data_IF_210538166775
#
_entry.id   IF_210538166775
#
_cell.length_a   1.000
_cell.length_b   1.000
_cell.length_c   1.000
_cell.angle_alpha   90.00
_cell.angle_beta   90.00
_cell.angle_gamma   90.00
#
_symmetry.space_group_name_H-M   'P 1'
#
loop_
_entity.id
_entity.type
_entity.pdbx_description
1 polymer ?
#
# COMPACT_ATOMS: atom_id res chain seq x y z
N UNK A 1 11.15 12.54 -16.57
CA UNK A 1 10.16 11.79 -15.94
C UNK A 1 11.40 11.78 -14.99
N UNK A 2 11.20 11.33 -13.57
CA UNK A 2 12.18 11.04 -12.87
C UNK A 2 12.00 9.50 -13.03
N UNK A 3 13.44 8.84 -12.82
CA UNK A 3 13.91 7.40 -13.03
C UNK A 3 13.45 6.35 -11.57
N UNK A 4 12.58 5.86 -11.70
CA UNK A 4 12.36 5.20 -10.35
C UNK A 4 12.67 3.56 -10.50
N UNK A 5 13.49 3.13 -9.52
CA UNK A 5 13.70 1.74 -9.35
C UNK A 5 13.22 0.73 -8.92
N UNK A 6 11.89 1.25 -8.05
CA UNK A 6 11.53 0.13 -7.60
C UNK A 6 9.60 -0.06 -7.83
N UNK A 7 9.35 1.26 -8.57
CA UNK A 7 8.25 1.21 -9.38
C UNK A 7 8.22 1.58 -10.87
N UNK A 8 7.10 1.43 -11.48
CA UNK A 8 7.32 1.77 -13.20
C UNK A 8 6.35 3.01 -12.68
N UNK A 9 6.17 4.49 -13.55
CA UNK A 9 5.27 5.37 -13.66
C UNK A 9 5.13 5.58 -15.21
N UNK A 10 3.71 5.82 -15.23
CA UNK A 10 3.61 5.85 -17.29
C UNK A 10 2.15 7.32 -16.97
N UNK A 11 1.61 7.69 -18.01
CA UNK A 11 0.67 8.41 -17.92
C UNK A 11 0.16 8.16 -19.31
N UNK A 12 -0.72 7.66 -19.65
CA UNK A 12 -1.58 7.40 -20.80
C UNK A 12 -3.27 7.57 -20.83
N UNK A 13 -3.48 8.50 -21.56
CA UNK A 13 -5.37 9.23 -21.55
C UNK A 13 -5.62 9.74 -20.34
N UNK A 14 -4.61 10.58 -19.89
CA UNK A 14 -4.97 11.14 -18.78
C UNK A 14 -4.82 10.30 -17.44
N UNK A 15 -4.81 9.18 -17.65
CA UNK A 15 -4.67 7.64 -16.51
C UNK A 15 -2.78 7.81 -16.05
N UNK A 16 -2.38 8.03 -14.68
CA UNK A 16 -1.42 8.35 -14.37
C UNK A 16 -1.54 6.50 -13.30
N UNK A 17 -0.49 6.08 -14.34
CA UNK A 17 -0.03 4.20 -13.42
C UNK A 17 0.99 4.02 -13.14
N UNK A 18 0.65 3.62 -11.68
CA UNK A 18 2.03 3.58 -10.33
C UNK A 18 1.90 2.27 -10.65
N UNK A 19 3.21 1.11 -10.73
CA UNK A 19 3.42 -0.25 -11.11
C UNK A 19 4.29 -0.65 -9.91
N UNK A 20 3.94 -1.13 -9.12
CA UNK A 20 4.77 -2.05 -8.05
C UNK A 20 5.84 -2.63 -9.02
N UNK A 21 7.25 -2.83 -8.90
CA UNK A 21 8.25 -3.36 -9.87
C UNK A 21 9.24 -4.17 -9.21
N UNK A 22 9.26 -4.88 -7.80
CA UNK A 22 10.36 -5.63 -6.95
C UNK A 22 9.41 -6.77 -6.94
N UNK A 23 9.40 -7.56 -8.31
CA UNK A 23 9.22 -8.59 -8.37
C UNK A 23 9.62 -9.81 -7.97
N UNK A 24 10.57 -9.81 -7.85
CA UNK A 24 11.77 -11.30 -7.15
C UNK A 24 11.37 -11.28 -5.74
N UNK A 25 11.74 -9.90 -5.05
CA UNK A 25 10.80 -10.16 -3.55
C UNK A 25 8.95 -9.55 -3.42
N UNK A 26 8.73 -10.75 -4.53
CA UNK A 26 7.21 -10.01 -4.80
C UNK A 26 6.75 -8.72 -4.01
N UNK A 27 7.41 -7.78 -4.71
CA UNK A 27 6.71 -6.74 -4.62
C UNK A 27 6.52 -6.16 -2.81
N UNK A 28 7.67 -6.72 -2.00
CA UNK A 28 7.85 -6.13 -0.80
C UNK A 28 8.32 -4.79 -0.69
N UNK A 29 7.63 -4.27 0.24
CA UNK A 29 7.83 -2.45 -0.03
C UNK A 29 9.29 -1.70 1.43
N UNK A 30 10.05 -1.47 0.65
CA UNK A 30 11.14 -0.90 1.44
C UNK A 30 10.86 0.27 1.31
N UNK A 31 11.69 1.04 2.17
CA UNK A 31 11.94 2.52 2.15
C UNK A 31 12.04 3.11 0.88
N UNK A 32 12.75 2.59 -0.21
CA UNK A 32 13.19 3.08 -1.15
C UNK A 32 11.65 3.40 -2.12
N UNK A 33 11.33 2.29 -2.00
CA UNK A 33 9.49 1.95 -2.81
C UNK A 33 8.33 2.87 -2.00
N UNK A 34 8.62 2.99 -0.87
CA UNK A 34 7.41 3.94 -0.36
C UNK A 34 7.48 5.74 -0.59
N UNK A 35 8.86 5.82 -0.66
CA UNK A 35 8.90 7.20 -1.21
C UNK A 35 8.87 7.58 -2.72
N UNK A 36 9.33 6.33 -3.22
CA UNK A 36 9.27 6.34 -4.78
C UNK A 36 7.23 6.47 -5.21
N UNK A 37 6.82 5.96 -4.33
CA UNK A 37 5.49 5.72 -4.40
C UNK A 37 5.10 7.04 -3.74
N UNK A 38 5.71 7.95 -2.90
CA UNK A 38 5.05 9.89 -2.32
C UNK A 38 5.38 10.70 -3.94
N UNK A 39 6.37 10.03 -4.10
CA UNK A 39 6.74 10.96 -5.15
C UNK A 39 6.28 10.99 -6.93
N UNK A 40 6.04 9.13 -7.03
CA UNK A 40 4.64 8.79 -8.44
C UNK A 40 3.51 10.06 -7.74
N UNK A 41 2.73 9.90 -6.92
CA UNK A 41 2.00 10.09 -6.17
C UNK A 41 1.40 12.02 -6.15
N UNK A 42 2.90 12.06 -5.95
CA UNK A 42 2.89 13.60 -6.03
C UNK A 42 2.49 14.12 -7.12
N UNK A 43 3.60 13.72 -8.38
CA UNK A 43 3.45 13.63 -9.18
C UNK A 43 2.37 13.66 -10.37
N UNK A 44 1.71 12.57 -9.98
CA UNK A 44 0.64 12.41 -11.00
C UNK A 44 -0.55 13.36 -10.09
N UNK A 45 -0.75 13.55 -9.10
CA UNK A 45 -1.45 14.69 -8.68
C UNK A 45 -1.72 15.67 -9.34
N UNK A 46 -0.14 16.69 -9.14
CA UNK A 46 0.25 17.76 -9.62
C UNK A 46 -0.27 18.01 -11.10
N UNK A 47 -0.02 17.18 -12.05
CA UNK A 47 -0.18 17.22 -13.65
C UNK A 47 -1.65 17.34 -13.44
N UNK A 48 -2.24 19.00 -14.07
CA UNK A 48 -3.15 18.72 -14.61
C UNK A 48 -3.78 17.88 -15.86
N UNK A 49 -2.74 17.34 -16.82
CA UNK A 49 -3.08 16.31 -17.57
C UNK A 49 -3.85 15.33 -16.80
N UNK A 50 -3.34 14.52 -15.96
CA UNK A 50 -4.04 13.41 -14.98
C UNK A 50 -5.03 13.88 -14.89
N UNK A 51 -6.40 12.60 -14.65
CA UNK A 51 -7.28 12.54 -14.29
C UNK A 51 -7.21 11.77 -12.97
N UNK A 52 -7.59 10.45 -13.50
CA UNK A 52 -7.25 9.39 -12.57
C UNK A 52 -6.07 8.47 -12.69
N UNK A 53 -5.31 8.31 -11.19
CA UNK A 53 -4.54 7.20 -10.86
C UNK A 53 -5.30 6.06 -10.73
N UNK A 54 -4.09 5.34 -11.39
CA UNK A 54 -3.86 4.07 -10.71
C UNK A 54 -3.02 3.21 -10.17
N UNK A 55 -2.69 2.03 -9.21
CA UNK A 55 -1.99 1.84 -8.35
C UNK A 55 -2.30 0.20 -8.81
N UNK A 56 -1.08 -0.25 -9.17
CA UNK A 56 -1.03 -1.60 -9.73
C UNK A 56 0.47 -2.59 -9.60
N UNK A 57 0.51 -3.56 -10.03
CA UNK A 57 2.11 -4.00 -9.61
C UNK A 57 1.92 -5.45 -10.83
N UNK A 58 3.37 -5.66 -10.99
CA UNK A 58 3.71 -6.44 -12.17
C UNK A 58 4.20 -7.38 -10.81
N UNK A 59 4.36 -8.81 -11.87
CA UNK A 59 4.55 -10.31 -11.42
C UNK A 59 3.28 -10.87 -10.16
N UNK A 60 3.46 -12.31 -9.82
CA UNK A 60 2.46 -12.95 -9.59
C UNK A 60 1.35 -12.35 -8.32
N UNK A 61 1.52 -11.09 -7.59
CA UNK A 61 1.46 -10.92 -6.59
C UNK A 61 1.17 -9.34 -6.40
N UNK A 62 0.21 -8.58 -5.88
CA UNK A 62 0.07 -7.70 -5.41
C UNK A 62 1.48 -6.96 -4.54
N UNK A 63 1.62 -7.60 -3.30
CA UNK A 63 2.31 -6.88 -2.42
C UNK A 63 2.78 -7.94 -1.08
N UNK A 64 3.48 -8.59 -0.86
CA UNK A 64 3.96 -9.16 -0.02
C UNK A 64 3.52 -8.39 1.95
N UNK A 65 3.60 -7.28 1.62
CA UNK A 65 3.36 -6.28 2.70
C UNK A 65 5.19 -5.69 3.12
N UNK A 66 5.63 -5.15 4.11
CA UNK A 66 7.07 -4.57 4.39
C UNK A 66 7.93 -5.34 4.16
N UNK A 67 8.80 -4.79 3.88
CA UNK A 67 10.18 -5.94 3.76
C UNK A 67 11.26 -6.13 4.92
N UNK A 68 10.89 -6.93 5.42
CA UNK A 68 11.82 -7.34 6.52
C UNK A 68 13.05 -7.14 6.58
N UNK A 69 13.26 -7.49 5.41
CA UNK A 69 15.06 -7.58 5.00
C UNK A 69 15.51 -6.00 4.51
N UNK A 70 15.02 -5.30 4.69
CA UNK A 70 15.48 -3.76 4.60
C UNK A 70 16.35 -3.47 5.49
N UNK A 71 17.58 -3.13 5.14
CA UNK A 71 18.91 -2.21 6.61
C UNK A 71 19.15 -0.82 5.93
N UNK A 72 18.18 -0.28 5.01
CA UNK A 72 18.34 0.85 4.39
C UNK A 72 18.25 2.05 5.46
N UNK A 73 18.97 3.15 5.96
CA UNK A 73 18.50 3.76 6.72
C UNK A 73 18.48 5.23 6.59
N UNK A 74 17.32 5.28 7.63
CA UNK A 74 16.30 6.46 7.85
C UNK A 74 16.98 7.72 7.47
N UNK A 75 18.25 8.03 7.47
CA UNK A 75 18.82 9.12 7.13
C UNK A 75 19.24 9.12 5.97
N UNK A 76 19.11 8.30 5.41
CA UNK A 76 19.10 8.44 3.70
C UNK A 76 17.95 9.51 2.53
N UNK A 77 16.67 9.56 3.79
CA UNK A 77 15.74 9.68 3.19
C UNK A 77 14.93 11.42 3.67
N UNK A 78 14.36 12.05 3.66
CA UNK A 78 13.65 13.32 4.34
C UNK A 78 12.39 12.94 4.30
N UNK A 79 12.02 13.18 5.59
CA UNK A 79 10.35 13.02 5.90
C UNK A 79 9.52 14.04 5.36
N UNK A 80 8.01 13.55 5.02
CA UNK A 80 7.46 14.46 4.53
C UNK A 80 5.90 14.53 5.21
N UNK A 81 5.88 13.67 6.09
CA UNK A 81 4.63 13.91 6.58
C UNK A 81 4.96 13.97 8.29
N UNK A 82 5.65 13.77 8.80
CA UNK A 82 6.53 13.56 10.62
C UNK A 82 7.14 14.92 10.42
N UNK A 83 6.85 15.36 11.86
CA UNK A 83 7.70 16.68 12.54
C UNK A 83 8.56 16.68 13.25
N UNK A 84 8.84 15.79 13.71
CA UNK A 84 9.94 15.58 14.70
C UNK A 84 10.41 13.86 14.93
N UNK A 85 11.06 14.01 15.84
CA UNK A 85 11.56 12.15 16.26
C UNK A 85 12.14 11.37 15.50
N UNK A 86 12.38 11.80 14.25
CA UNK A 86 12.74 10.78 12.71
C UNK A 86 14.17 10.52 12.46
N UNK A 87 14.92 11.47 13.11
CA UNK A 87 16.77 10.72 13.58
C UNK A 87 16.94 10.51 14.73
N UNK A 88 16.03 10.25 15.77
CA UNK A 88 16.05 10.32 16.96
C UNK A 88 16.95 8.71 17.17
N UNK A 89 17.65 8.23 18.24
CA UNK A 89 17.90 6.72 18.21
C UNK A 89 16.96 6.19 19.56
N UNK A 90 17.03 4.81 19.20
CA UNK A 90 16.16 4.03 20.22
C UNK A 90 14.39 4.04 19.93
N UNK A 91 13.54 4.00 20.57
CA UNK A 91 11.90 3.37 20.66
C UNK A 91 11.38 4.89 19.90
N UNK A 92 11.81 5.92 20.06
CA UNK A 92 11.15 7.13 19.90
C UNK A 92 11.46 7.20 18.49
N UNK A 93 12.95 7.05 17.81
CA UNK A 93 13.13 7.41 16.16
C UNK A 93 12.48 6.00 15.92
N UNK A 94 12.67 5.12 16.38
CA UNK A 94 11.83 3.92 15.63
C UNK A 94 10.00 3.90 15.30
N UNK A 95 9.72 4.62 16.59
CA UNK A 95 8.24 4.95 16.35
C UNK A 95 7.79 5.76 14.96
N UNK A 96 8.93 6.97 15.26
CA UNK A 96 8.80 8.39 14.17
C UNK A 96 8.90 7.71 13.15
N UNK A 97 10.33 6.96 12.41
CA UNK A 97 10.45 6.32 11.07
C UNK A 97 8.69 5.48 11.00
N UNK A 98 8.29 4.48 11.51
CA UNK A 98 6.60 3.66 11.31
C UNK A 98 5.83 5.01 11.27
N UNK A 99 5.66 5.98 11.75
CA UNK A 99 4.66 7.02 12.15
C UNK A 99 4.80 7.31 10.51
N UNK A 100 6.22 7.51 9.97
CA UNK A 100 6.15 8.29 8.37
C UNK A 100 5.99 7.57 7.58
N UNK A 101 6.53 6.35 7.49
CA UNK A 101 6.29 5.58 6.17
C UNK A 101 5.42 4.91 5.84
N UNK A 102 4.59 4.30 7.06
CA UNK A 102 3.23 3.61 7.62
C UNK A 102 2.24 4.29 7.87
N UNK A 103 1.84 5.50 8.12
CA UNK A 103 0.81 6.34 8.72
C UNK A 103 0.69 7.49 7.91
N UNK A 104 2.05 8.14 8.19
CA UNK A 104 1.88 9.57 7.29
C UNK A 104 1.41 9.54 5.99
N UNK A 105 2.49 8.76 5.75
CA UNK A 105 2.67 8.81 3.83
C UNK A 105 1.24 7.75 3.35
N UNK A 106 0.70 7.20 4.02
CA UNK A 106 -0.41 6.38 3.44
C UNK A 106 -1.70 7.20 3.53
N UNK A 107 -1.78 8.35 4.99
CA UNK A 107 -2.59 9.87 4.85
C UNK A 107 -2.15 10.59 4.29
N UNK A 108 -1.32 11.04 3.35
CA UNK A 108 -0.93 12.06 2.26
C UNK A 108 -1.79 10.93 1.35
N UNK A 109 -1.45 10.28 0.77
CA UNK A 109 -1.94 8.95 -0.66
C UNK A 109 -3.78 9.02 -0.50
N UNK A 110 -4.07 8.57 0.99
CA UNK A 110 -5.29 8.92 1.42
C UNK A 110 -5.99 10.13 0.70
N UNK A 111 -5.86 10.86 1.01
CA UNK A 111 -6.01 12.44 0.56
C UNK A 111 -5.76 13.02 -0.87
N UNK A 112 -5.40 12.47 -1.53
CA UNK A 112 -5.47 13.18 -2.72
C UNK A 112 -6.43 13.01 -3.38
N UNK A 113 -6.01 14.98 -4.37
CA UNK A 113 -7.23 15.41 -5.01
C UNK A 113 -7.62 14.61 -6.42
N UNK A 114 -7.26 13.38 -6.57
CA UNK A 114 -7.92 12.68 -7.65
C UNK A 114 -8.66 11.39 -7.29
N UNK A 115 -8.83 11.17 -8.04
CA UNK A 115 -10.04 9.59 -7.82
C UNK A 115 -8.31 8.65 -7.87
N UNK A 116 -8.13 7.41 -7.31
CA UNK A 116 -7.69 6.82 -7.42
C UNK A 116 -7.80 5.14 -7.32
N UNK A 117 -7.51 4.35 -8.06
CA UNK A 117 -8.02 2.93 -8.30
C UNK A 117 -6.57 1.94 -7.96
N UNK A 118 -7.08 1.28 -6.96
CA UNK A 118 -5.87 -0.03 -6.11
C UNK A 118 -6.88 -1.43 -8.03
N UNK A 119 -5.68 -1.73 -8.50
CA UNK A 119 -6.19 -2.64 -9.56
C UNK A 119 -5.07 -3.76 -8.84
N UNK A 120 -5.63 -5.11 -8.62
CA UNK A 120 -5.25 -6.10 -7.53
C UNK A 120 -5.61 -7.46 -7.86
N UNK A 121 -4.03 -8.27 -8.05
CA UNK A 121 -4.18 -9.37 -8.01
C UNK A 121 -3.01 -10.44 -7.24
N UNK A 122 -3.69 -11.89 -7.24
CA UNK A 122 -2.94 -12.62 -6.51
C UNK A 122 -2.96 -12.30 -4.91
N UNK A 123 -1.94 -12.41 -4.46
CA UNK A 123 -1.16 -12.09 -2.90
C UNK A 123 -1.48 -10.57 -2.52
N UNK A 124 -2.39 -10.18 -1.13
CA UNK A 124 -2.08 -8.93 -0.79
C UNK A 124 -1.98 -9.46 0.74
N UNK A 125 -0.24 -9.12 1.24
CA UNK A 125 -0.71 -9.21 2.86
C UNK A 125 0.46 -8.47 3.78
N UNK A 126 -0.40 -8.23 5.32
CA UNK A 126 -0.42 -6.88 5.45
C UNK A 126 0.04 -5.44 5.11
N UNK A 127 1.49 -4.49 5.18
CA UNK A 127 1.70 -3.58 4.44
C UNK A 127 0.94 -3.17 2.76
N UNK A 128 0.83 -4.68 2.10
CA UNK A 128 0.12 -4.32 1.26
C UNK A 128 -1.47 -4.42 1.08
N UNK A 129 -2.15 -4.38 1.86
CA UNK A 129 -3.29 -3.96 2.47
C UNK A 129 -3.56 -2.44 2.85
N UNK A 130 -2.61 -2.16 3.51
CA UNK A 130 -2.35 -0.10 3.55
C UNK A 130 -2.50 0.65 1.85
N UNK A 131 -1.76 -0.24 1.13
CA UNK A 131 -1.19 0.15 -0.27
C UNK A 131 -2.43 0.36 -0.97
N UNK A 132 -3.53 -0.81 -1.03
CA UNK A 132 -5.05 -0.90 -1.64
C UNK A 132 -5.63 0.35 -0.90
N UNK A 133 -5.69 -0.08 0.32
CA UNK A 133 -6.99 0.90 1.44
C UNK A 133 -6.96 2.23 1.43
N UNK A 134 -5.76 3.13 1.15
CA UNK A 134 -5.54 4.48 0.67
C UNK A 134 -6.43 5.03 -0.59
N UNK A 135 -6.55 3.66 -1.59
CA UNK A 135 -6.99 4.25 -2.99
C UNK A 135 -9.11 4.38 -2.29
N UNK A 136 -9.24 5.29 -3.40
CA UNK A 136 -10.95 5.19 -3.47
C UNK A 136 -11.68 4.04 -3.94
N UNK A 137 -11.05 3.34 -4.73
CA UNK A 137 -11.47 1.95 -5.69
C UNK A 137 -10.21 0.44 -5.24
N UNK A 138 -11.38 -0.39 -5.40
CA UNK A 138 -10.28 -1.68 -5.18
C UNK A 138 -10.93 -2.18 -5.96
N UNK A 139 -10.37 -2.42 -7.15
CA UNK A 139 -10.77 -3.83 -8.65
C UNK A 139 -9.96 -4.79 -8.34
N UNK A 140 -10.28 -6.00 -7.95
CA UNK A 140 -9.41 -7.38 -7.55
C UNK A 140 -9.68 -8.64 -8.48
N UNK A 141 -9.21 -9.15 -9.08
CA UNK A 141 -9.33 -10.29 -9.77
C UNK A 141 -9.70 -11.62 -9.41
N UNK A 142 -10.39 -12.24 -9.54
CA UNK A 142 -10.92 -13.58 -8.98
C UNK A 142 -10.15 -14.25 -8.27
N UNK A 143 -8.47 -14.21 -8.80
CA UNK A 143 -7.14 -15.13 -7.50
C UNK A 143 -6.88 -14.37 -6.36
N UNK A 144 -7.57 -13.19 -6.28
CA UNK A 144 -6.94 -11.87 -5.42
C UNK A 144 -7.07 -13.01 -4.03
N UNK A 145 -6.40 -13.18 -3.47
CA UNK A 145 -6.24 -12.89 -2.05
C UNK A 145 -5.46 -11.80 -0.61
N UNK A 146 -5.83 -11.51 0.32
CA UNK A 146 -6.35 -10.34 1.37
C UNK A 146 -6.12 -11.62 2.78
N UNK A 147 -4.64 -11.23 3.12
CA UNK A 147 -4.11 -11.59 4.49
C UNK A 147 -3.82 -10.78 5.62
N UNK A 148 -3.48 -10.36 6.80
CA UNK A 148 -3.34 -9.57 7.57
C UNK A 148 -2.62 -10.49 9.14
N UNK A 149 -1.57 -11.12 8.47
CA UNK A 149 -0.72 -11.90 10.14
C UNK A 149 0.44 -11.59 11.05
N UNK A 150 -0.53 -10.05 11.39
CA UNK A 150 0.41 -9.05 11.95
C UNK A 150 0.43 -9.50 13.52
N UNK A 151 -0.84 -10.41 13.76
CA UNK A 151 -1.13 -10.62 15.10
C UNK A 151 -0.36 -12.25 15.61
N UNK A 152 -0.05 -13.00 14.45
CA UNK A 152 0.81 -14.29 14.79
C UNK A 152 2.05 -13.48 14.72
N UNK A 153 3.24 -12.56 14.19
CA UNK A 153 4.12 -12.43 14.27
C UNK A 153 4.53 -11.32 15.54
N UNK A 154 3.06 -11.25 16.10
CA UNK A 154 3.38 -10.35 17.60
C UNK A 154 3.57 -9.05 17.11
N UNK A 155 3.27 -8.14 16.48
CA UNK A 155 3.97 -6.86 15.71
C UNK A 155 2.81 -6.07 16.02
N UNK A 156 3.20 -5.11 16.79
CA UNK A 156 2.27 -3.78 17.02
C UNK A 156 2.91 -2.69 16.80
N UNK A 157 2.54 -2.05 15.20
CA UNK A 157 3.27 -0.59 15.25
C UNK A 157 2.69 0.35 14.62
N UNK A 158 3.07 1.45 14.19
CA UNK A 158 2.44 2.47 13.94
C UNK A 158 1.61 2.88 12.21
N UNK A 159 1.11 2.15 12.16
CA UNK A 159 0.58 1.75 10.88
C UNK A 159 -0.47 2.07 10.58
N UNK A 160 -0.86 2.04 9.21
CA UNK A 160 -2.83 2.43 8.52
C UNK A 160 -3.44 1.37 8.65
N UNK A 161 -3.93 0.90 9.82
CA UNK A 161 -4.86 0.02 10.36
C UNK A 161 -6.14 0.49 10.27
N UNK A 162 -6.54 0.10 9.08
CA UNK A 162 -8.12 0.90 8.56
C UNK A 162 -8.80 -0.21 8.42
N UNK A 163 -8.95 -1.96 8.67
CA UNK A 163 -9.45 -2.88 8.52
C UNK A 163 -11.04 -2.73 9.33
N UNK A 164 -11.07 -1.99 10.35
CA UNK A 164 -12.81 -1.67 10.65
C UNK A 164 -13.38 -1.05 9.66
N UNK A 165 -13.06 0.17 9.10
CA UNK A 165 -13.28 1.13 7.85
C UNK A 165 -14.05 0.39 7.02
N UNK A 166 -12.99 -1.03 6.58
CA UNK A 166 -13.13 -1.42 5.14
C UNK A 166 -13.92 -2.64 4.95
N UNK A 167 -14.00 -3.19 6.50
CA UNK A 167 -14.99 -4.69 6.04
C UNK A 167 -15.76 -4.48 7.49
N UNK A 168 -15.41 -3.69 8.02
CA UNK A 168 -16.73 -3.41 9.36
C UNK A 168 -15.95 -4.33 10.70
N UNK A 169 -16.30 -3.73 11.85
CA UNK A 169 -15.36 -4.11 12.86
C UNK A 169 -15.26 -6.15 13.34
N UNK A 170 -16.55 -6.73 12.85
CA UNK A 170 -16.18 -8.01 13.34
C UNK A 170 -15.06 -8.60 12.66
N UNK A 171 -15.81 -8.66 11.33
CA UNK A 171 -14.60 -9.26 10.11
C UNK A 171 -13.13 -8.85 10.19
N UNK A 172 -13.25 -7.56 10.57
CA UNK A 172 -12.03 -7.42 11.18
C UNK A 172 -10.54 -8.15 12.09
N UNK A 173 -11.62 -7.92 13.05
CA UNK A 173 -11.58 -8.91 14.28
C UNK A 173 -11.08 -10.40 13.95
N UNK A 174 -12.08 -11.08 13.32
CA UNK A 174 -12.02 -12.09 12.70
C UNK A 174 -10.57 -12.74 11.75
N UNK A 175 -10.28 -11.29 10.92
CA UNK A 175 -9.37 -11.83 10.23
C UNK A 175 -7.83 -11.89 11.11
N UNK A 176 -7.93 -10.61 12.20
CA UNK A 176 -6.80 -10.16 12.77
C UNK A 176 -6.77 -11.15 13.60
N UNK A 177 -7.87 -12.03 14.28
CA UNK A 177 -7.41 -13.08 16.05
C UNK A 177 -7.02 -14.35 14.79
N UNK A 178 -7.70 -14.90 13.60
CA UNK A 178 -7.31 -15.78 12.97
C UNK A 178 -6.73 -15.90 12.27
N UNK A 179 -5.96 -14.68 11.91
CA UNK A 179 -4.72 -15.37 10.84
C UNK A 179 -5.19 -15.30 9.40
N UNK A 180 -6.88 -15.85 8.99
CA UNK A 180 -6.86 -16.51 7.68
C UNK A 180 -7.32 -15.48 7.11
N UNK A 181 -6.81 -16.04 5.27
CA UNK A 181 -7.00 -14.72 4.24
C UNK A 181 -8.32 -15.33 3.84
N UNK A 182 -9.25 -13.97 3.48
CA UNK A 182 -9.96 -13.71 2.89
C UNK A 182 -9.68 -13.77 1.21
N UNK A 183 -11.08 -13.97 0.42
CA UNK A 183 -10.98 -13.85 -1.23
C UNK A 183 -11.40 -12.84 -1.72
N UNK A 184 -11.33 -12.60 -2.87
CA UNK A 184 -12.13 -11.46 -3.52
C UNK A 184 -13.17 -11.43 -3.57
N UNK A 185 -14.09 -12.43 -3.46
CA UNK A 185 -15.40 -12.16 -3.09
C UNK A 185 -15.82 -11.74 -2.22
N UNK A 186 -15.04 -12.66 -0.79
CA UNK A 186 -15.24 -12.18 0.30
C UNK A 186 -15.13 -10.67 0.76
N UNK A 187 -14.34 -10.37 0.02
CA UNK A 187 -13.44 -8.79 0.42
C UNK A 187 -14.97 -7.61 -0.30
N UNK A 188 -15.31 -8.46 -1.42
CA UNK A 188 -16.52 -7.54 -2.18
C UNK A 188 -17.54 -7.92 -0.97
N UNK A 189 -18.02 -8.66 -0.51
CA UNK A 189 -19.46 -9.18 0.61
C UNK A 189 -18.81 -8.24 1.87
N UNK A 190 -18.03 -8.16 2.16
CA UNK A 190 -17.71 -7.14 3.39
C UNK A 190 -17.26 -5.68 3.19
N UNK A 191 -17.22 -5.23 1.96
CA UNK A 191 -17.28 -3.65 1.43
C UNK A 191 -16.09 -3.24 1.13
N UNK A 192 -15.05 -4.34 1.53
CA UNK A 192 -13.62 -3.82 1.30
C UNK A 192 -13.28 -3.51 -0.06
N UNK A 193 -14.02 -4.31 -1.12
CA UNK A 193 -13.52 -4.54 -2.77
C UNK A 193 -14.64 -4.05 -3.44
N UNK A 194 -14.42 -3.36 -4.97
CA UNK A 194 -15.29 -3.35 -5.76
C UNK A 194 -15.34 -4.47 -6.51
N UNK A 195 -15.70 -4.13 -7.81
CA UNK A 195 -16.05 -5.26 -8.51
C UNK A 195 -14.90 -6.64 -8.87
N UNK A 196 -15.14 -7.71 -8.72
CA UNK A 196 -14.17 -8.81 -8.72
C UNK A 196 -14.19 -8.91 -10.76
N UNK A 197 -13.71 -9.07 -11.16
CA UNK A 197 -13.29 -9.57 -12.25
C UNK A 197 -12.30 -10.70 -12.75
N UNK A 198 -12.49 -11.35 -13.60
CA UNK A 198 -11.28 -12.73 -14.05
C UNK A 198 -9.98 -11.90 -14.35
N UNK A 199 -9.11 -12.94 -13.83
CA UNK A 199 -7.56 -12.41 -13.33
C UNK A 199 -7.18 -12.03 -15.59
N UNK A 200 -7.87 -12.63 -16.01
CA UNK A 200 -7.18 -12.62 -17.74
C UNK A 200 -7.29 -10.81 -17.84
N UNK A 201 -8.51 -10.23 -17.48
CA UNK A 201 -8.96 -8.75 -17.31
C UNK A 201 -7.79 -7.84 -16.84
#
# INVERSE_FOLDING_TARGET
MPEFSTIVYAVTDQVARITLNRVDVRNAQDKAMLYELNDAFDLAAQDDGVKVIVLDANGPHFSSGHDLADQTTMADFQPVSNWGGYGKPGAEGYQSQEEEIYLGLCWRWRNLPKPTIAQVHGKVIAGGLMLIWVCDLIIASDDATFSDPVVAFGVNGVEYFAHPWEMGPRKAKELLFTGEKITAEEAKTHGMGNPVVPAQE
#
